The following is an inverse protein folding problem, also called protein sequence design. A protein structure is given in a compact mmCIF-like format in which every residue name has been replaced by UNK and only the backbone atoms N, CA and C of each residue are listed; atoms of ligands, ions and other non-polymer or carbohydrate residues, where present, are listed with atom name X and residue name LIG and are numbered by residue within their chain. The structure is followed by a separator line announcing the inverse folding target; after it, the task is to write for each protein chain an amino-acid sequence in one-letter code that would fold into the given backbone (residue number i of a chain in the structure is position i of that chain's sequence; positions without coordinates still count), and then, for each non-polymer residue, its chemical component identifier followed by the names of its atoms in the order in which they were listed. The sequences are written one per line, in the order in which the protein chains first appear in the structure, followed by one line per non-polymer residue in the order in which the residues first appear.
data_IF_239327144663
#
_entry.id   IF_239327144663
#
_cell.length_a   1.000
_cell.length_b   1.000
_cell.length_c   1.000
_cell.angle_alpha   90.00
_cell.angle_beta   90.00
_cell.angle_gamma   90.00
#
_symmetry.space_group_name_H-M   'P 1'
#
loop_
_entity.id
_entity.type
_entity.pdbx_description
1 polymer ?
#
# COMPACT_ATOMS: atom_id res chain seq x y z
N UNK A 1 6.87 -14.17 -23.05
CA UNK A 1 5.84 -13.30 -22.23
C UNK A 1 6.93 -14.24 -20.33
N UNK A 2 6.68 -12.69 -19.60
CA UNK A 2 6.89 -12.99 -18.20
C UNK A 2 6.10 -13.75 -17.26
N UNK A 3 6.31 -14.94 -17.06
CA UNK A 3 5.11 -15.66 -15.62
C UNK A 3 5.40 -14.34 -14.79
N UNK A 4 3.86 -14.79 -14.07
CA UNK A 4 3.83 -13.81 -12.98
C UNK A 4 4.81 -14.74 -11.73
N UNK A 5 5.29 -15.60 -11.66
CA UNK A 5 6.56 -16.22 -10.50
C UNK A 5 7.53 -15.14 -11.19
N UNK A 6 7.88 -14.85 -12.01
CA UNK A 6 9.33 -13.84 -12.76
C UNK A 6 9.10 -12.64 -11.83
N UNK A 7 7.84 -12.02 -12.10
CA UNK A 7 6.91 -10.93 -11.47
C UNK A 7 6.73 -10.31 -10.33
N UNK A 8 6.72 -11.61 -9.47
CA UNK A 8 6.87 -11.70 -7.67
C UNK A 8 8.49 -11.44 -7.51
N UNK A 9 9.19 -12.48 -8.22
CA UNK A 9 10.09 -12.41 -7.87
C UNK A 9 11.04 -11.20 -7.97
N UNK A 10 10.93 -10.71 -9.10
CA UNK A 10 11.89 -9.43 -9.19
C UNK A 10 10.77 -7.95 -9.19
N UNK A 11 9.80 -7.97 -8.31
CA UNK A 11 8.49 -6.73 -7.63
C UNK A 11 8.09 -6.14 -8.89
N UNK A 12 7.81 -6.38 -10.05
CA UNK A 12 7.17 -5.72 -10.91
C UNK A 12 5.69 -6.35 -11.50
N UNK A 13 5.25 -7.58 -10.29
CA UNK A 13 4.04 -7.48 -10.56
C UNK A 13 3.17 -6.32 -9.75
N UNK A 14 1.77 -5.90 -9.97
CA UNK A 14 0.91 -4.87 -9.39
C UNK A 14 0.28 -5.94 -7.57
N UNK A 15 0.34 -4.95 -6.99
CA UNK A 15 -0.44 -5.73 -5.74
C UNK A 15 -1.68 -5.33 -5.17
N UNK A 16 -2.61 -5.37 -4.91
CA UNK A 16 -4.03 -4.59 -4.47
C UNK A 16 -4.61 -5.66 -2.93
N UNK A 17 -4.47 -4.48 -2.34
CA UNK A 17 -4.88 -4.89 -0.86
C UNK A 17 -6.31 -4.70 -0.93
N UNK A 18 -7.17 -5.32 -0.39
CA UNK A 18 -8.30 -5.23 -0.35
C UNK A 18 -8.75 -5.08 1.22
N UNK A 19 -9.64 -3.70 2.28
CA UNK A 19 -9.47 -3.11 3.29
C UNK A 19 -8.32 -2.85 3.90
N UNK A 20 -8.28 -1.70 4.59
CA UNK A 20 -6.56 -1.07 4.97
C UNK A 20 -6.99 -0.82 6.29
N UNK A 21 -7.85 -2.13 6.98
CA UNK A 21 -7.94 -2.06 8.63
C UNK A 21 -6.33 -2.07 9.37
N UNK A 22 -6.59 -2.66 10.23
CA UNK A 22 -5.64 -3.00 11.03
C UNK A 22 -4.25 -4.20 10.55
N UNK A 23 -4.95 -5.29 9.42
CA UNK A 23 -3.99 -5.82 8.96
C UNK A 23 -3.87 -5.80 7.62
N UNK A 24 -4.91 -5.05 6.75
CA UNK A 24 -4.69 -4.71 5.59
C UNK A 24 -3.46 -3.33 5.50
N UNK A 25 -3.13 -2.54 6.10
CA UNK A 25 -2.95 -1.33 5.70
C UNK A 25 -1.22 -1.63 6.08
N UNK A 26 -0.61 -2.55 7.28
CA UNK A 26 0.80 -2.76 7.44
C UNK A 26 1.21 -4.03 6.20
N UNK A 27 0.72 -4.78 5.58
CA UNK A 27 0.15 -5.46 4.03
C UNK A 27 0.69 -4.93 3.82
N UNK A 28 -0.47 -3.60 2.92
CA UNK A 28 0.25 -2.81 2.02
C UNK A 28 1.45 -1.98 2.22
N UNK A 29 1.35 -1.63 3.39
CA UNK A 29 3.14 -0.25 3.22
C UNK A 29 4.37 -1.48 3.07
N UNK A 30 4.07 -3.12 3.46
CA UNK A 30 5.11 -4.27 3.47
C UNK A 30 5.48 -4.92 2.12
N UNK A 31 4.10 -4.35 1.08
CA UNK A 31 4.26 -4.55 -0.45
C UNK A 31 5.54 -3.32 -0.83
N UNK A 32 4.86 -1.86 -0.37
CA UNK A 32 5.49 -1.32 -0.93
C UNK A 32 7.25 -0.90 -0.73
N UNK A 33 7.77 -1.41 0.74
CA UNK A 33 8.63 -1.44 1.31
C UNK A 33 9.70 -2.49 0.32
N UNK A 34 8.80 -3.76 0.07
CA UNK A 34 9.62 -4.81 -0.68
C UNK A 34 9.74 -4.12 -2.45
N UNK A 35 9.25 -2.92 -2.59
CA UNK A 35 9.29 -2.45 -3.77
C UNK A 35 8.33 -2.70 -4.93
N UNK A 36 7.20 -3.11 -4.34
CA UNK A 36 6.30 -3.74 -5.26
C UNK A 36 4.88 -2.13 -5.61
N UNK A 37 4.24 -2.32 -6.33
CA UNK A 37 3.84 -1.15 -6.65
C UNK A 37 2.18 -1.49 -6.03
N UNK A 38 1.59 -0.88 -5.30
CA UNK A 38 0.33 -1.19 -4.07
C UNK A 38 -0.60 -0.08 -4.96
N UNK A 39 -1.81 -0.37 -4.70
CA UNK A 39 -3.35 -0.36 -4.84
C UNK A 39 -4.27 -0.59 -3.32
N UNK A 40 -4.23 0.23 -2.26
CA UNK A 40 -5.14 -0.52 -1.42
C UNK A 40 -6.65 0.23 -1.67
N UNK A 41 -7.32 -0.72 -1.10
CA UNK A 41 -8.74 -0.49 -1.59
C UNK A 41 -9.77 0.26 -0.37
N UNK A 42 -10.02 0.84 0.04
CA UNK A 42 -10.74 1.20 1.46
C UNK A 42 -12.11 1.95 1.27
N UNK A 43 -13.21 1.42 1.83
CA UNK A 43 -14.55 1.88 1.56
C UNK A 43 -14.62 3.84 2.35
N UNK A 44 -14.16 3.53 3.48
CA UNK A 44 -14.13 5.21 4.03
C UNK A 44 -13.33 5.73 3.01
N UNK A 45 -13.61 6.86 2.94
CA UNK A 45 -13.49 8.20 2.33
C UNK A 45 -12.48 8.64 2.99
N UNK A 46 -12.94 9.03 4.15
CA UNK A 46 -11.77 10.02 5.53
C UNK A 46 -10.61 9.07 5.50
N UNK A 47 -10.28 7.43 5.80
CA UNK A 47 -9.28 6.69 5.61
C UNK A 47 -8.41 6.90 4.24
N UNK A 48 -8.80 6.99 2.69
CA UNK A 48 -8.63 6.91 1.78
C UNK A 48 -7.81 8.43 1.33
N UNK A 49 -8.52 9.41 1.91
CA UNK A 49 -7.71 10.75 2.35
C UNK A 49 -6.76 10.88 3.41
N UNK A 50 -7.11 10.05 4.68
CA UNK A 50 -5.90 10.37 5.44
C UNK A 50 -4.26 9.47 5.09
N UNK A 51 -4.48 8.15 3.91
CA UNK A 51 -3.49 7.53 3.82
C UNK A 51 -2.76 8.13 2.62
N UNK A 52 -3.66 8.70 1.96
CA UNK A 52 -2.89 9.57 0.33
C UNK A 52 -2.13 11.26 0.75
N UNK A 53 -2.29 11.19 1.74
CA UNK A 53 -1.91 12.09 2.53
C UNK A 53 -0.53 11.91 3.51
N UNK A 54 -0.46 10.59 3.51
CA UNK A 54 0.44 10.07 4.21
C UNK A 54 0.32 9.46 5.68
N UNK A 55 -1.03 9.55 6.36
CA UNK A 55 -1.43 9.85 7.75
C UNK A 55 -1.86 8.44 8.25
N UNK A 56 -1.48 7.67 8.99
CA UNK A 56 -1.83 6.70 8.94
C UNK A 56 -3.07 6.56 10.83
N UNK A 57 -3.72 5.95 10.19
CA UNK A 57 -4.73 5.82 11.45
C UNK A 57 -4.56 4.44 12.47
N UNK A 58 -3.67 4.06 11.87
CA UNK A 58 -3.40 2.54 12.61
C UNK A 58 -1.99 2.64 13.05
N UNK A 59 -2.20 2.45 14.92
CA UNK A 59 -1.34 2.75 15.58
C UNK A 59 0.37 2.46 15.10
N UNK A 60 0.11 0.81 14.87
CA UNK A 60 1.44 -0.04 14.06
C UNK A 60 1.97 0.54 13.14
N UNK A 61 1.34 1.43 12.21
CA UNK A 61 2.09 2.01 11.12
C UNK A 61 2.60 3.41 11.59
N UNK A 62 3.42 3.68 11.46
CA UNK A 62 3.84 4.96 11.71
C UNK A 62 3.82 6.00 10.04
N UNK A 63 3.50 6.84 9.97
CA UNK A 63 2.94 7.35 8.93
C UNK A 63 4.64 7.64 8.26
N UNK A 64 5.74 8.34 9.54
CA UNK A 64 7.25 7.57 8.98
C UNK A 64 7.43 6.67 7.93
N UNK A 65 6.75 5.33 8.00
CA UNK A 65 6.70 4.25 7.28
C UNK A 65 5.50 4.13 6.43
N UNK A 66 4.45 4.88 6.21
CA UNK A 66 3.52 5.36 5.09
C UNK A 66 3.85 6.40 4.04
N UNK A 67 4.38 7.71 5.12
CA UNK A 67 3.97 9.12 3.88
C UNK A 67 5.47 8.70 2.49
N UNK A 68 6.82 7.96 2.71
CA UNK A 68 7.47 7.89 1.31
C UNK A 68 7.23 7.13 0.32
N UNK A 69 6.16 5.78 0.55
CA UNK A 69 5.83 5.62 -0.05
C UNK A 69 4.48 5.90 -0.86
N UNK A 70 3.70 6.60 -0.19
CA UNK A 70 2.15 7.18 -0.70
C UNK A 70 3.24 8.65 -1.69
N UNK A 71 4.26 9.29 -1.35
CA UNK A 71 4.80 10.14 -2.09
C UNK A 71 5.72 9.48 -3.43
N UNK A 72 6.58 8.47 -3.24
CA UNK A 72 6.89 7.99 -4.65
C UNK A 72 5.77 6.98 -5.18
N UNK A 73 4.68 6.93 -4.98
CA UNK A 73 3.54 6.02 -5.59
C UNK A 73 3.36 4.69 -5.90
N UNK A 74 4.38 4.44 -4.99
CA UNK A 74 4.73 2.90 -4.41
C UNK A 74 3.37 2.46 -3.74
N UNK A 75 2.73 3.50 -2.84
CA UNK A 75 1.42 2.78 -2.62
C UNK A 75 0.39 4.05 -2.75
N UNK A 76 -0.80 3.74 -3.70
CA UNK A 76 -1.54 4.39 -3.51
C UNK A 76 -3.17 3.85 -3.31
N UNK A 77 -4.33 4.90 -2.60
CA UNK A 77 -5.35 4.93 -2.00
C UNK A 77 -6.46 5.04 -2.72
N UNK A 78 -7.38 3.56 -3.24
CA UNK A 78 -9.09 4.45 -4.00
C UNK A 78 -9.38 3.58 -3.04
N UNK A 79 -11.35 4.01 -3.34
CA UNK A 79 -12.39 2.86 -2.89
C UNK A 79 -12.52 2.72 -3.96
#
# INVERSE_FOLDING_TARGET
MSTLQDKIANCSARVAVIGLGYVGLPLAVGFAKAGFRVVGVEMDKRKVISLNTGRSYIKDVADADLAPHVQTGFLQVTT
#
